data_IF_413460162511
#
_entry.id   IF_413460162511
#
_cell.length_a   1.000
_cell.length_b   1.000
_cell.length_c   1.000
_cell.angle_alpha   90.00
_cell.angle_beta   90.00
_cell.angle_gamma   90.00
#
_symmetry.space_group_name_H-M   'P 1'
#
loop_
_entity.id
_entity.type
_entity.pdbx_description
1 polymer ?
#
# COMPACT_ATOMS: atom_id res chain seq x y z
N UNK A 1 21.57 21.21 20.13
CA UNK A 1 20.42 20.89 20.46
C UNK A 1 19.69 20.96 22.03
N UNK A 2 20.58 19.95 22.84
CA UNK A 2 20.06 20.31 23.95
C UNK A 2 20.11 21.12 24.89
N UNK A 3 21.56 22.47 24.48
CA UNK A 3 21.37 23.73 25.25
C UNK A 3 20.47 25.15 24.12
N UNK A 4 19.44 24.31 23.97
CA UNK A 4 18.46 25.58 23.16
C UNK A 4 17.04 25.56 23.71
N UNK A 5 16.71 26.52 23.16
CA UNK A 5 15.09 26.75 24.14
C UNK A 5 13.88 25.96 23.32
N UNK A 6 13.52 25.04 24.39
CA UNK A 6 12.63 23.89 23.95
C UNK A 6 10.84 24.87 23.16
N UNK A 7 11.08 26.28 23.43
CA UNK A 7 9.87 26.80 23.02
C UNK A 7 10.41 26.96 21.58
N UNK A 8 11.21 27.51 21.14
CA UNK A 8 11.80 27.89 19.95
C UNK A 8 12.04 26.76 18.82
N UNK A 9 11.85 25.77 19.35
CA UNK A 9 11.79 24.43 19.19
C UNK A 9 10.57 23.77 18.43
N UNK A 10 9.72 24.17 19.24
CA UNK A 10 8.51 23.75 19.05
C UNK A 10 7.92 24.42 18.30
N UNK A 11 8.30 26.02 18.51
CA UNK A 11 7.58 26.71 17.72
C UNK A 11 7.97 26.91 15.78
N UNK A 12 9.39 26.47 15.61
CA UNK A 12 9.45 25.50 14.35
C UNK A 12 9.52 24.15 13.99
N UNK A 13 9.54 22.86 14.78
CA UNK A 13 9.45 21.72 14.59
C UNK A 13 8.01 20.96 14.81
N UNK A 14 7.49 21.68 15.57
CA UNK A 14 6.60 21.40 16.39
C UNK A 14 6.70 20.32 18.16
N UNK A 15 5.65 19.21 18.27
CA UNK A 15 5.55 18.64 19.21
C UNK A 15 7.15 17.79 18.96
N UNK A 16 7.85 17.54 17.59
CA UNK A 16 8.92 16.72 17.15
C UNK A 16 10.14 17.56 18.05
N UNK A 17 10.43 18.57 18.04
CA UNK A 17 11.32 19.77 18.40
C UNK A 17 11.44 19.57 19.91
N UNK A 18 10.76 19.34 21.11
CA UNK A 18 10.61 19.11 22.08
C UNK A 18 10.70 17.43 22.32
N UNK A 19 10.03 17.01 21.50
CA UNK A 19 10.91 15.18 21.84
C UNK A 19 12.32 15.45 21.54
N UNK A 20 12.42 15.83 20.68
CA UNK A 20 14.29 16.09 20.36
C UNK A 20 14.90 16.72 21.65
N UNK A 21 15.03 17.80 22.64
CA UNK A 21 15.25 18.56 23.04
C UNK A 21 15.42 17.42 24.38
N UNK A 22 14.43 16.97 24.67
CA UNK A 22 14.36 16.15 26.29
C UNK A 22 15.49 14.90 25.23
N UNK A 23 15.25 13.98 24.35
CA UNK A 23 16.35 12.86 23.90
C UNK A 23 17.57 13.59 23.68
N UNK A 24 17.95 14.90 23.45
CA UNK A 24 19.32 15.55 23.18
C UNK A 24 19.92 16.02 24.48
N UNK A 25 18.78 15.90 25.73
CA UNK A 25 19.29 15.95 27.58
C UNK A 25 19.15 14.35 28.22
N UNK A 26 18.94 13.31 27.18
CA UNK A 26 18.59 12.09 27.68
C UNK A 26 17.40 11.70 28.53
N UNK A 27 16.71 12.53 28.26
CA UNK A 27 15.63 11.87 28.75
C UNK A 27 14.86 11.19 28.07
N UNK A 28 14.48 10.37 28.22
CA UNK A 28 13.32 9.01 27.20
C UNK A 28 12.08 8.75 28.20
N UNK A 29 10.62 9.32 28.00
CA UNK A 29 9.79 8.88 28.48
C UNK A 29 9.11 7.79 27.89
N UNK A 30 9.60 7.32 26.96
CA UNK A 30 9.10 5.81 26.40
C UNK A 30 9.07 4.61 27.25
N UNK A 31 8.29 3.80 27.52
CA UNK A 31 8.20 2.77 27.86
C UNK A 31 8.13 1.44 27.11
N UNK A 32 9.47 0.96 27.34
CA UNK A 32 9.60 -0.75 26.54
C UNK A 32 8.76 -1.44 26.85
N UNK A 33 7.93 -1.97 27.77
CA UNK A 33 6.87 -2.66 28.35
C UNK A 33 5.60 -2.35 27.75
N UNK A 34 5.24 -1.04 27.60
CA UNK A 34 4.36 -0.77 26.90
C UNK A 34 4.32 -1.37 25.13
N UNK A 35 3.46 -2.40 24.81
CA UNK A 35 3.63 -2.24 23.46
C UNK A 35 2.60 -0.79 22.63
N UNK A 36 3.03 -0.51 21.57
CA UNK A 36 2.53 0.58 21.10
C UNK A 36 1.63 -0.49 20.30
N UNK A 37 0.13 0.40 20.90
CA UNK A 37 -1.08 0.08 20.15
C UNK A 37 -1.43 1.08 19.07
N UNK A 38 -1.18 1.30 18.14
CA UNK A 38 -1.60 2.48 16.69
C UNK A 38 -3.20 2.91 16.56
N UNK A 39 -3.65 3.97 16.53
CA UNK A 39 -4.74 4.70 16.57
C UNK A 39 -5.67 4.00 15.70
N UNK A 40 -4.62 3.91 14.65
CA UNK A 40 -5.04 3.43 13.24
C UNK A 40 -4.29 2.20 12.10
N UNK A 41 -4.97 1.33 12.22
CA UNK A 41 -4.25 0.28 11.34
C UNK A 41 -4.79 0.77 9.49
N UNK A 42 -3.45 0.47 8.77
CA UNK A 42 -3.68 0.40 7.34
C UNK A 42 -2.48 0.07 7.12
N UNK A 43 -2.87 -1.48 6.08
CA UNK A 43 -1.95 -2.27 4.82
C UNK A 43 -1.67 -1.50 3.52
N UNK A 44 -0.62 -1.21 3.31
CA UNK A 44 0.10 -0.82 2.00
C UNK A 44 1.37 -1.11 1.67
N UNK A 45 1.44 -0.80 0.66
CA UNK A 45 2.80 -0.87 -0.19
C UNK A 45 3.12 0.35 -0.92
N UNK A 46 4.26 0.73 -0.78
CA UNK A 46 5.21 1.61 -2.05
C UNK A 46 6.44 1.14 -2.59
N UNK A 47 6.41 1.85 -3.86
CA UNK A 47 7.67 1.36 -4.49
C UNK A 47 8.13 3.34 -5.06
N UNK A 48 9.32 3.14 -5.29
CA UNK A 48 9.96 4.02 -5.77
C UNK A 48 10.53 3.46 -7.17
N UNK A 49 10.00 4.08 -8.53
CA UNK A 49 10.24 3.19 -9.60
C UNK A 49 11.47 2.93 -10.09
N UNK A 50 12.39 2.40 -10.98
CA UNK A 50 13.66 1.92 -11.38
C UNK A 50 13.70 3.59 -12.10
N UNK A 51 12.80 3.74 -13.12
CA UNK A 51 13.01 4.79 -13.86
C UNK A 51 11.44 5.85 -13.65
N UNK A 52 11.64 7.20 -14.20
CA UNK A 52 10.46 7.84 -14.57
C UNK A 52 9.20 7.00 -15.50
N UNK A 53 8.02 7.27 -15.28
CA UNK A 53 6.85 6.77 -16.08
C UNK A 53 6.16 7.79 -16.45
N UNK A 54 6.04 8.10 -17.67
CA UNK A 54 4.86 8.74 -18.30
C UNK A 54 3.77 8.06 -18.99
N UNK A 55 4.16 7.32 -19.14
CA UNK A 55 2.51 6.56 -19.92
C UNK A 55 1.45 6.17 -18.94
N UNK A 56 0.51 6.90 -18.85
CA UNK A 56 -0.30 6.11 -18.28
C UNK A 56 -1.12 4.80 -18.04
N UNK A 57 -0.67 4.23 -19.06
CA UNK A 57 -0.94 2.79 -19.02
C UNK A 57 0.29 1.91 -18.24
N UNK A 58 1.33 2.31 -18.20
CA UNK A 58 2.18 1.61 -17.72
C UNK A 58 2.48 2.41 -16.03
N UNK A 59 2.12 3.22 -15.83
CA UNK A 59 1.24 3.82 -14.53
C UNK A 59 0.30 2.61 -14.03
N UNK A 60 -0.63 2.74 -14.21
CA UNK A 60 -1.85 1.73 -14.37
C UNK A 60 -1.22 0.35 -13.96
N UNK A 61 -0.27 -0.49 -14.60
CA UNK A 61 0.33 -1.75 -14.55
C UNK A 61 0.68 -2.04 -13.05
N UNK A 62 1.42 -0.94 -12.69
CA UNK A 62 2.00 -0.91 -11.21
C UNK A 62 1.17 -0.56 -10.18
N UNK A 63 -0.17 0.29 -10.92
CA UNK A 63 -0.97 0.46 -9.57
C UNK A 63 -2.06 -0.98 -9.37
N UNK A 64 -2.23 -1.78 -10.78
CA UNK A 64 -2.70 -3.07 -10.39
C UNK A 64 -2.23 -4.26 -9.90
N UNK A 65 -0.67 -4.18 -9.79
CA UNK A 65 -0.04 -4.75 -9.20
C UNK A 65 0.21 -4.65 -7.83
N UNK A 66 0.30 -3.45 -7.42
CA UNK A 66 0.56 -3.37 -6.20
C UNK A 66 -1.14 -3.09 -5.52
N UNK A 67 -1.87 -2.75 -5.99
CA UNK A 67 -3.23 -3.38 -5.43
C UNK A 67 -3.69 -4.69 -5.20
N UNK A 68 -3.57 -5.64 -5.99
CA UNK A 68 -3.18 -7.03 -5.85
C UNK A 68 -2.64 -7.59 -4.35
N UNK A 69 -0.94 -7.00 -4.78
CA UNK A 69 -0.22 -7.48 -2.93
C UNK A 69 -0.92 -7.10 -1.80
N UNK A 70 -1.39 -5.44 -2.04
CA UNK A 70 -2.15 -5.47 -0.63
C UNK A 70 -3.44 -6.10 -0.13
N UNK A 71 -4.25 -6.26 -1.32
CA UNK A 71 -5.47 -7.05 -1.35
C UNK A 71 -4.85 -8.84 -0.68
N UNK A 72 -4.08 -9.03 -0.86
CA UNK A 72 -3.70 -10.56 -0.50
C UNK A 72 -3.46 -10.50 0.78
N UNK A 73 -2.53 -9.33 0.98
CA UNK A 73 -1.85 -9.39 2.95
C UNK A 73 -3.40 -8.81 3.54
N UNK A 74 -4.59 -8.22 2.72
CA UNK A 74 -5.98 -8.27 3.85
C UNK A 74 -6.72 -9.38 4.01
N UNK A 75 -6.46 -10.17 2.93
CA UNK A 75 -7.13 -11.47 3.43
C UNK A 75 -6.54 -12.77 3.91
N UNK A 76 -5.15 -12.37 4.00
CA UNK A 76 -4.19 -13.06 5.36
C UNK A 76 -4.52 -12.70 6.38
N UNK A 77 -4.93 -11.33 6.81
CA UNK A 77 -5.46 -10.36 7.89
C UNK A 77 -6.53 -11.14 8.42
N UNK A 78 -7.45 -11.60 7.26
CA UNK A 78 -9.28 -11.80 7.35
C UNK A 78 -10.04 -10.39 7.71
N UNK A 79 -9.81 -9.66 6.93
CA UNK A 79 -10.17 -8.45 7.31
C UNK A 79 -10.75 -7.80 5.50
N UNK A 80 -12.00 -7.16 5.72
CA UNK A 80 -12.41 -5.80 5.01
C UNK A 80 -11.88 -5.05 4.59
N UNK A 81 -11.65 -4.01 3.51
CA UNK A 81 -11.37 -3.16 4.01
C UNK A 81 -12.65 -2.13 3.35
N UNK A 82 -12.48 -0.47 3.92
CA UNK A 82 -13.52 0.14 3.66
C UNK A 82 -13.03 1.54 3.22
N UNK A 83 -12.21 2.14 3.01
CA UNK A 83 -11.08 3.14 2.39
C UNK A 83 -9.83 2.61 1.48
N UNK A 84 -9.56 2.76 0.39
CA UNK A 84 -9.06 2.75 -0.47
C UNK A 84 -7.68 4.34 -0.63
N UNK A 85 -6.59 4.12 -0.93
CA UNK A 85 -5.70 5.72 -0.72
C UNK A 85 -5.55 5.57 -1.73
N UNK A 86 -4.45 6.07 -2.76
CA UNK A 86 -3.18 6.21 -3.17
C UNK A 86 -2.25 7.44 -3.15
N UNK A 87 -1.08 7.09 -3.80
CA UNK A 87 -0.20 8.32 -3.75
C UNK A 87 0.64 7.96 -4.60
N UNK A 88 0.99 9.40 -5.14
CA UNK A 88 1.85 9.23 -6.82
C UNK A 88 3.16 10.72 -6.33
N UNK A 89 3.93 9.92 -6.42
CA UNK A 89 5.40 11.28 -5.87
C UNK A 89 5.90 11.18 -7.78
N UNK A 90 5.83 12.61 -7.75
CA UNK A 90 6.47 12.63 -9.30
C UNK A 90 8.24 12.68 -9.47
N UNK A 91 8.55 12.59 -10.91
CA UNK A 91 10.13 13.15 -10.80
C UNK A 91 10.66 14.47 -10.53
N UNK A 92 11.59 14.41 -9.82
CA UNK A 92 12.05 15.91 -9.55
C UNK A 92 12.40 16.65 -10.60
N UNK A 93 12.03 16.71 -11.48
CA UNK A 93 11.98 17.34 -13.21
C UNK A 93 10.87 18.49 -12.95
N UNK A 94 9.79 17.48 -12.50
CA UNK A 94 8.47 17.95 -12.79
C UNK A 94 8.05 19.14 -12.01
N UNK A 95 8.99 18.94 -11.12
CA UNK A 95 8.82 20.74 -9.00
C UNK A 95 7.37 20.59 -8.99
N UNK A 96 6.86 19.42 -9.06
CA UNK A 96 4.87 19.37 -8.33
C UNK A 96 5.22 18.48 -7.02
N UNK A 97 4.28 18.50 -5.80
CA UNK A 97 3.45 18.19 -5.15
C UNK A 97 3.06 16.67 -5.29
N UNK A 98 3.87 15.97 -4.51
CA UNK A 98 3.01 14.32 -4.45
C UNK A 98 0.99 14.76 -4.73
N UNK A 99 0.35 13.34 -5.68
CA UNK A 99 -0.92 13.25 -5.81
C UNK A 99 -1.01 12.74 -4.45
N UNK A 100 -2.04 12.60 -3.85
CA UNK A 100 -2.31 11.79 -2.26
C UNK A 100 -4.07 11.99 -2.59
N UNK A 101 -4.26 10.59 -2.64
CA UNK A 101 -6.14 10.73 -3.04
C UNK A 101 -6.62 9.21 -1.72
N UNK A 102 -7.69 9.58 -1.47
CA UNK A 102 -8.65 8.27 -0.97
C UNK A 102 -9.86 8.76 -1.23
N UNK A 103 -10.78 7.40 -1.12
CA UNK A 103 -11.71 7.19 -1.36
C UNK A 103 -12.51 6.17 -0.56
N UNK A 104 -13.91 6.14 0.20
CA UNK A 104 -14.90 5.06 1.27
C UNK A 104 -15.42 4.73 0.13
N UNK A 105 -15.05 2.80 0.54
CA UNK A 105 -15.79 1.85 -0.55
C UNK A 105 -16.63 0.63 0.13
N UNK A 106 -17.43 0.24 0.28
CA UNK A 106 -18.23 -1.10 0.59
C UNK A 106 -17.20 -2.07 1.08
N UNK A 107 -16.84 -2.74 2.13
CA UNK A 107 -16.40 -3.53 2.76
C UNK A 107 -16.36 -4.56 1.79
N UNK A 108 -14.63 -4.82 1.55
CA UNK A 108 -14.57 -5.45 0.22
C UNK A 108 -12.75 -6.31 0.48
N UNK A 109 -12.79 -7.21 0.38
CA UNK A 109 -11.18 -7.89 0.16
C UNK A 109 -11.35 -8.11 -1.41
N UNK A 110 -11.85 -8.56 -2.12
CA UNK A 110 -11.72 -8.85 -3.56
C UNK A 110 -11.07 -8.20 -4.18
N UNK A 111 -9.72 -8.82 -4.49
CA UNK A 111 -8.52 -7.81 -5.58
C UNK A 111 -9.20 -7.26 -6.67
N UNK A 112 -10.19 -7.79 -7.90
CA UNK A 112 -10.78 -6.88 -9.14
C UNK A 112 -11.41 -6.28 -8.17
N UNK A 113 -12.31 -5.51 -7.26
CA UNK A 113 -12.79 -4.94 -6.72
C UNK A 113 -11.90 -3.94 -6.40
N UNK A 114 -11.06 -4.21 -5.67
CA UNK A 114 -9.92 -3.11 -5.09
C UNK A 114 -9.28 -2.81 -5.99
N UNK A 115 -8.78 -3.44 -7.03
CA UNK A 115 -8.04 -3.07 -8.28
C UNK A 115 -8.84 -1.64 -9.25
N UNK A 116 -10.47 -1.66 -9.17
CA UNK A 116 -11.09 -1.05 -9.98
C UNK A 116 -11.41 0.03 -9.36
N UNK A 117 -11.26 0.08 -7.38
CA UNK A 117 -11.59 1.52 -7.14
C UNK A 117 -10.41 2.28 -6.59
N UNK A 118 -8.68 1.47 -7.27
CA UNK A 118 -7.46 1.94 -7.05
C UNK A 118 -7.45 2.89 -8.31
N UNK A 119 -7.97 2.25 -9.44
CA UNK A 119 -7.83 2.72 -10.39
C UNK A 119 -8.89 3.67 -11.13
N UNK A 120 -9.66 3.72 -10.92
CA UNK A 120 -11.18 4.87 -10.47
C UNK A 120 -10.48 6.07 -9.99
N UNK A 121 -9.69 6.16 -9.00
CA UNK A 121 -9.30 6.92 -7.84
C UNK A 121 -8.11 7.82 -8.31
N UNK A 122 -7.32 6.99 -9.37
CA UNK A 122 -6.39 6.71 -10.10
C UNK A 122 -6.55 7.93 -11.45
N UNK A 123 -7.51 7.61 -12.37
CA UNK A 123 -8.73 8.20 -13.49
C UNK A 123 -8.75 9.84 -12.98
N UNK A 124 -9.39 9.61 -11.59
CA UNK A 124 -10.70 11.05 -11.38
C UNK A 124 -8.94 12.20 -11.01
N UNK A 125 -7.73 11.96 -10.42
CA UNK A 125 -6.52 12.32 -10.16
C UNK A 125 -5.64 13.26 -10.82
N UNK A 126 -5.08 11.70 -11.54
CA UNK A 126 -4.19 11.88 -12.50
C UNK A 126 -4.31 12.54 -13.64
N UNK A 127 -4.05 13.59 -13.74
CA UNK A 127 -3.77 14.64 -15.48
C UNK A 127 -2.52 13.94 -16.17
N UNK A 128 -1.67 13.97 -15.61
CA UNK A 128 -0.28 14.13 -16.32
C UNK A 128 1.05 14.33 -15.36
N UNK A 129 2.22 13.86 -16.22
CA UNK A 129 2.74 13.86 -15.39
C UNK A 129 4.50 12.68 -15.15
N UNK A 130 5.47 12.94 -15.32
CA UNK A 130 6.23 11.90 -14.37
C UNK A 130 6.43 11.43 -13.34
N UNK A 131 6.17 9.91 -13.11
CA UNK A 131 5.78 9.30 -12.16
C UNK A 131 7.07 8.87 -11.34
N UNK A 132 7.32 8.90 -10.32
CA UNK A 132 8.41 8.30 -9.92
C UNK A 132 8.45 7.43 -8.26
N UNK A 133 7.84 7.66 -7.86
CA UNK A 133 6.85 6.74 -6.93
C UNK A 133 5.46 6.17 -6.94
N UNK A 134 5.13 4.97 -6.84
CA UNK A 134 3.67 4.93 -6.27
C UNK A 134 3.49 4.37 -5.18
N UNK A 135 2.49 4.29 -4.28
CA UNK A 135 1.74 3.75 -3.07
C UNK A 135 0.22 3.82 -3.46
N UNK A 136 -0.10 2.50 -2.64
CA UNK A 136 -1.59 1.90 -2.54
C UNK A 136 -1.63 1.18 -0.87
N UNK A 137 -2.81 2.32 -0.49
CA UNK A 137 -2.70 1.48 0.82
C UNK A 137 -4.12 1.16 0.83
N UNK A 138 -4.80 0.50 2.10
CA UNK A 138 -5.95 0.18 2.50
C UNK A 138 -6.30 0.36 4.09
N UNK A 139 -7.32 0.50 4.34
CA UNK A 139 -7.99 1.41 5.93
C UNK A 139 -8.79 1.32 6.25
N UNK A 140 -9.59 1.54 7.64
CA UNK A 140 -10.91 1.69 8.05
C UNK A 140 -11.12 -0.16 7.97
N UNK A 141 -10.04 -1.16 8.64
CA UNK A 141 -10.94 -2.31 8.39
C UNK A 141 -11.92 -2.79 9.45
N UNK A 142 -12.41 -3.83 8.75
CA UNK A 142 -13.67 -4.90 9.51
C UNK A 142 -13.53 -6.00 9.44
N UNK A 143 -13.96 -7.33 10.47
CA UNK A 143 -13.59 -8.19 10.00
C UNK A 143 -14.28 -8.83 8.74
N UNK A 144 -13.48 -9.97 8.28
CA UNK A 144 -14.33 -10.48 7.18
C UNK A 144 -15.22 -11.19 6.92
N UNK A 145 -15.99 -11.61 7.86
CA UNK A 145 -17.31 -12.21 8.47
C UNK A 145 -18.13 -10.29 7.97
N UNK A 146 -18.03 -9.35 7.94
CA UNK A 146 -18.67 -7.84 7.74
C UNK A 146 -18.89 -8.20 6.70
N UNK A 147 -20.28 -7.77 6.36
CA UNK A 147 -20.84 -7.78 4.66
C UNK A 147 -22.46 -7.65 4.62
N UNK A 148 -22.87 -6.70 3.84
CA UNK A 148 -23.78 -6.81 3.65
C UNK A 148 -24.02 -7.42 2.56
N UNK A 149 -24.85 -8.27 1.73
CA UNK A 149 -25.50 -8.90 0.62
C UNK A 149 -26.90 -7.85 0.73
N UNK A 150 -26.69 -7.58 -0.41
CA UNK A 150 -27.79 -6.66 -1.36
C UNK A 150 -29.09 -8.16 -1.91
N UNK A 151 -30.53 -7.52 -2.12
CA UNK A 151 -31.35 -8.77 -2.05
C UNK A 151 -30.94 -8.44 -3.76
N UNK A 152 -30.00 -7.68 -4.33
CA UNK A 152 -29.92 -7.61 -5.80
C UNK A 152 -28.77 -8.07 -6.12
N UNK A 153 -27.94 -8.81 -5.41
CA UNK A 153 -26.56 -9.13 -5.38
C UNK A 153 -26.66 -10.65 -5.58
N UNK A 154 -25.93 -10.67 -6.78
CA UNK A 154 -25.92 -12.29 -7.38
C UNK A 154 -24.59 -13.26 -6.34
N UNK A 155 -25.16 -13.62 -5.52
CA UNK A 155 -24.20 -14.61 -4.29
C UNK A 155 -23.94 -15.56 -4.79
N UNK A 156 -24.50 -16.20 -5.70
CA UNK A 156 -23.86 -17.11 -6.64
C UNK A 156 -22.43 -16.96 -6.97
N UNK A 157 -22.39 -15.68 -7.78
CA UNK A 157 -21.62 -15.13 -8.78
C UNK A 157 -20.69 -14.40 -6.77
N UNK A 158 -20.80 -13.85 -6.12
CA UNK A 158 -19.81 -13.63 -5.19
C UNK A 158 -19.43 -14.92 -4.65
N UNK A 159 -19.88 -15.95 -4.26
CA UNK A 159 -19.42 -17.41 -4.01
C UNK A 159 -18.48 -18.04 -4.73
N UNK A 160 -18.39 -17.52 -6.18
CA UNK A 160 -17.63 -18.32 -7.27
C UNK A 160 -16.46 -17.30 -7.22
N UNK A 161 -16.38 -15.90 -7.24
CA UNK A 161 -15.53 -14.99 -7.12
C UNK A 161 -14.13 -15.27 -5.75
N UNK A 162 -15.02 -15.86 -4.27
CA UNK A 162 -14.35 -16.02 -3.30
C UNK A 162 -13.63 -17.28 -3.25
N UNK A 163 -14.30 -18.56 -3.80
CA UNK A 163 -13.50 -19.57 -4.04
C UNK A 163 -12.67 -19.57 -4.88
N UNK A 164 -12.70 -18.32 -5.86
CA UNK A 164 -10.99 -18.35 -7.23
C UNK A 164 -10.29 -17.62 -6.63
N UNK A 165 -10.52 -16.61 -5.69
CA UNK A 165 -9.19 -16.42 -5.30
C UNK A 165 -9.07 -16.94 -4.09
N UNK A 166 -9.70 -17.44 -3.14
CA UNK A 166 -9.11 -18.29 -2.38
C UNK A 166 -7.76 -19.79 -2.84
N UNK A 167 -8.45 -20.39 -4.19
CA UNK A 167 -7.79 -21.09 -5.10
C UNK A 167 -6.48 -20.08 -5.00
N UNK A 168 -6.12 -19.47 -5.75
CA UNK A 168 -5.05 -18.25 -6.26
C UNK A 168 -4.58 -18.35 -5.11
N UNK A 169 -4.94 -17.75 -4.29
CA UNK A 169 -4.22 -17.23 -2.63
C UNK A 169 -3.17 -18.88 -2.22
N UNK A 170 -4.00 -19.96 -2.32
CA UNK A 170 -3.26 -21.32 -2.04
C UNK A 170 -2.53 -21.87 -2.72
N UNK A 171 -2.55 -21.68 -4.16
CA UNK A 171 -1.10 -22.18 -4.72
C UNK A 171 -0.24 -21.15 -4.78
N UNK A 172 -0.40 -19.97 -4.59
CA UNK A 172 0.68 -18.64 -4.38
C UNK A 172 1.13 -19.14 -2.92
N UNK A 173 0.62 -19.56 -1.76
CA UNK A 173 1.17 -19.53 -0.89
C UNK A 173 2.04 -20.51 -0.52
N UNK A 174 1.72 -21.94 -1.37
CA UNK A 174 2.31 -23.32 -1.75
C UNK A 174 3.55 -23.47 -2.60
N UNK A 175 3.06 -22.91 -3.29
CA UNK A 175 4.11 -22.52 -4.80
C UNK A 175 5.08 -21.41 -5.23
N UNK A 176 4.60 -19.99 -4.19
CA UNK A 176 5.19 -19.10 -4.11
C UNK A 176 3.87 -17.74 -5.06
N UNK A 177 4.85 -16.54 -4.89
CA UNK A 177 3.94 -15.88 -5.93
C UNK A 177 3.76 -15.99 -7.23
N UNK A 178 5.11 -16.33 -7.83
CA UNK A 178 5.57 -15.86 -9.39
C UNK A 178 4.67 -17.32 -9.75
N UNK A 179 4.15 -17.89 -9.02
CA UNK A 179 3.77 -19.68 -9.72
C UNK A 179 2.32 -19.37 -10.58
N UNK A 180 1.74 -18.08 -10.12
CA UNK A 180 -0.13 -17.96 -10.95
C UNK A 180 0.19 -15.99 -10.78
N UNK A 181 0.88 -15.48 -12.42
CA UNK A 181 0.92 -14.08 -12.22
C UNK A 181 -0.37 -13.62 -13.37
N UNK A 182 -0.64 -12.49 -12.97
CA UNK A 182 -1.98 -11.86 -14.05
C UNK A 182 -1.23 -11.88 -15.19
N UNK A 183 -1.61 -11.90 -16.24
CA UNK A 183 -0.76 -11.30 -17.83
C UNK A 183 -0.04 -10.30 -17.91
N UNK A 184 -0.54 -8.77 -17.14
CA UNK A 184 0.06 -7.76 -17.27
C UNK A 184 1.43 -7.64 -16.01
N UNK A 185 1.97 -9.03 -15.94
CA UNK A 185 2.90 -9.08 -15.41
C UNK A 185 3.85 -9.84 -16.31
N UNK A 186 3.57 -9.69 -17.54
CA UNK A 186 4.59 -9.83 -18.94
C UNK A 186 4.50 -8.59 -19.54
N UNK A 187 3.94 -7.67 -19.37
CA UNK A 187 4.26 -6.03 -19.91
C UNK A 187 5.88 -5.81 -19.65
N UNK A 188 6.49 -4.99 -20.24
CA UNK A 188 7.67 -4.48 -20.10
C UNK A 188 7.47 -3.33 -18.83
N UNK A 189 6.55 -2.65 -18.10
CA UNK A 189 5.97 -1.63 -17.25
C UNK A 189 6.26 -2.60 -16.06
N UNK A 190 5.93 -3.80 -16.29
CA UNK A 190 5.36 -4.41 -14.87
C UNK A 190 6.70 -4.33 -13.79
N UNK A 191 6.61 -5.04 -13.03
CA UNK A 191 7.69 -4.56 -11.55
C UNK A 191 7.30 -5.88 -10.70
N UNK A 192 6.01 -6.61 -10.45
CA UNK A 192 6.08 -8.07 -10.34
C UNK A 192 6.58 -9.33 -10.22
N UNK A 193 7.75 -9.66 -11.02
CA UNK A 193 8.70 -10.71 -10.91
C UNK A 193 10.13 -9.70 -10.17
N UNK A 194 10.25 -8.65 -10.09
CA UNK A 194 11.31 -7.73 -9.77
C UNK A 194 11.06 -7.87 -8.32
N UNK A 195 9.46 -7.59 -7.90
CA UNK A 195 9.05 -7.54 -6.85
C UNK A 195 9.11 -8.42 -5.83
N UNK A 196 9.05 -9.60 -6.33
CA UNK A 196 8.26 -10.46 -5.58
C UNK A 196 10.36 -11.29 -5.26
N UNK A 197 10.73 -10.80 -5.42
CA UNK A 197 12.38 -11.02 -5.51
C UNK A 197 13.10 -9.75 -4.24
N UNK A 198 12.28 -9.14 -3.39
CA UNK A 198 12.33 -8.00 -2.30
C UNK A 198 11.96 -8.24 -1.23
N UNK A 199 13.05 -7.84 -0.33
CA UNK A 199 12.18 -8.59 1.35
C UNK A 199 11.70 -6.58 1.82
N UNK A 200 11.04 -6.89 2.11
CA UNK A 200 10.21 -5.58 2.87
C UNK A 200 10.25 -4.62 2.00
N UNK A 201 10.42 -4.37 0.48
CA UNK A 201 10.66 -3.75 -0.29
C UNK A 201 11.97 -3.16 -0.41
N UNK A 202 12.95 -3.57 -0.09
CA UNK A 202 14.22 -3.29 -0.58
C UNK A 202 14.54 -5.09 -0.87
N UNK A 203 15.90 -4.40 -1.90
CA UNK A 203 17.11 -5.64 -2.22
C UNK A 203 17.70 -6.09 -1.20
N UNK A 204 17.56 -7.88 -0.69
CA UNK A 204 18.20 -8.13 0.26
C UNK A 204 19.48 -8.33 -0.19
N UNK A 205 20.54 -7.50 -0.44
CA UNK A 205 22.19 -7.42 -0.43
C UNK A 205 22.22 -8.81 -1.54
N UNK A 206 22.00 -9.22 -2.69
CA UNK A 206 22.65 -10.30 -3.39
C UNK A 206 21.56 -11.58 -4.01
N UNK A 207 21.81 -12.18 -5.24
CA UNK A 207 20.82 -12.80 -5.53
C UNK A 207 20.73 -13.88 -4.64
N UNK A 208 21.26 -14.51 -3.44
CA UNK A 208 21.55 -15.80 -3.28
C UNK A 208 20.45 -16.27 -1.93
N UNK A 209 20.13 -14.58 -1.21
CA UNK A 209 18.82 -14.72 -0.40
C UNK A 209 17.12 -15.23 -0.43
N UNK A 210 17.12 -15.45 -2.11
CA UNK A 210 15.85 -15.74 -2.35
C UNK A 210 15.52 -17.27 -3.04
N UNK A 211 16.00 -18.20 -1.69
CA UNK A 211 15.49 -19.53 -1.81
C UNK A 211 14.03 -19.87 -1.70
#
# INVERSE_FOLDING_TARGET
MANFNPDILKSSLGVAGVDLWFHANGIDESNVHKPYKPKSKALGNSQVLPRDYTKQRDIEIIMREMAEQVAIRLRRAHKKTMCVSISLGFSKSENRRSLQAQMTVEPTNNTDTLINHVLELFHKKYTSGAVRSVAVNYSKFVDESFGFISLFDDVEQIEKEERLQSAIDNIRNEFGFTSLLRANALEEASRSRARSKLIGGHSAGGLDGLR
#
